data_IF_374098838609
#
_entry.id   IF_374098838609
#
_cell.length_a   1.000
_cell.length_b   1.000
_cell.length_c   1.000
_cell.angle_alpha   90.00
_cell.angle_beta   90.00
_cell.angle_gamma   90.00
#
_symmetry.space_group_name_H-M   'P 1'
#
loop_
_entity.id
_entity.type
_entity.pdbx_description
1 polymer ?
#
# COMPACT_ATOMS: atom_id res chain seq x y z
N UNK A 1 -11.74 -13.30 -43.28
CA UNK A 1 -13.27 -14.32 -41.85
C UNK A 1 -12.89 -14.42 -41.19
N UNK A 2 -14.25 -13.37 -40.76
CA UNK A 2 -13.97 -13.09 -39.38
C UNK A 2 -15.07 -14.64 -38.51
N UNK A 3 -15.13 -14.79 -37.46
CA UNK A 3 -15.45 -15.67 -36.53
C UNK A 3 -16.56 -14.68 -35.70
N UNK A 4 -18.07 -15.10 -36.23
CA UNK A 4 -18.74 -14.53 -35.57
C UNK A 4 -18.97 -14.91 -33.70
N UNK A 5 -19.02 -14.45 -32.59
CA UNK A 5 -19.55 -14.65 -31.22
C UNK A 5 -20.59 -15.31 -31.19
N UNK A 6 -20.93 -16.53 -31.03
CA UNK A 6 -22.62 -16.94 -30.55
C UNK A 6 -22.94 -16.22 -29.36
N UNK A 7 -23.96 -16.08 -28.90
CA UNK A 7 -24.85 -15.24 -27.89
C UNK A 7 -24.68 -16.18 -26.71
N UNK A 8 -24.37 -16.22 -25.54
CA UNK A 8 -23.92 -16.59 -24.28
C UNK A 8 -26.09 -17.08 -23.62
N UNK A 9 -26.99 -16.84 -24.42
CA UNK A 9 -28.22 -16.99 -24.30
C UNK A 9 -29.27 -18.53 -24.57
N UNK A 10 -28.29 -19.47 -24.81
CA UNK A 10 -29.21 -20.83 -25.02
C UNK A 10 -28.85 -21.68 -24.34
N UNK A 11 -28.28 -21.45 -23.45
CA UNK A 11 -28.31 -23.00 -22.60
C UNK A 11 -28.59 -22.98 -20.77
N UNK A 12 -29.86 -22.45 -20.95
CA UNK A 12 -30.54 -22.61 -19.51
C UNK A 12 -31.57 -23.03 -19.45
N UNK A 13 -32.18 -24.18 -19.46
CA UNK A 13 -33.44 -24.69 -19.52
C UNK A 13 -34.51 -24.33 -18.69
N UNK A 14 -35.54 -25.03 -18.75
CA UNK A 14 -37.18 -24.28 -17.86
C UNK A 14 -37.19 -24.70 -16.52
N UNK A 15 -35.92 -25.88 -16.14
CA UNK A 15 -35.62 -26.41 -14.90
C UNK A 15 -34.88 -25.43 -13.54
N UNK A 16 -34.53 -24.63 -14.53
CA UNK A 16 -33.20 -23.48 -13.57
C UNK A 16 -33.66 -22.00 -13.56
N UNK A 17 -35.09 -21.85 -13.94
CA UNK A 17 -36.06 -20.81 -14.01
C UNK A 17 -36.56 -20.52 -12.37
N UNK A 18 -37.52 -21.33 -11.69
CA UNK A 18 -37.64 -21.87 -10.58
C UNK A 18 -36.66 -21.74 -9.18
N UNK A 19 -35.50 -21.99 -9.28
CA UNK A 19 -34.64 -22.13 -8.84
C UNK A 19 -33.71 -20.46 -8.73
N UNK A 20 -33.11 -19.81 -9.37
CA UNK A 20 -33.20 -18.53 -9.61
C UNK A 20 -34.04 -17.72 -9.17
N UNK A 21 -35.20 -17.41 -9.27
CA UNK A 21 -36.81 -17.15 -8.90
C UNK A 21 -36.75 -16.77 -7.30
N UNK A 22 -36.45 -18.51 -6.86
CA UNK A 22 -36.47 -18.44 -4.90
C UNK A 22 -34.97 -18.19 -4.77
N UNK A 23 -33.74 -18.44 -5.52
CA UNK A 23 -32.26 -17.46 -4.60
C UNK A 23 -32.39 -15.97 -5.05
N UNK A 24 -33.18 -15.10 -5.66
CA UNK A 24 -33.54 -14.32 -6.06
C UNK A 24 -34.51 -13.31 -4.49
N UNK A 25 -35.46 -14.11 -4.17
CA UNK A 25 -36.16 -13.60 -2.56
C UNK A 25 -35.47 -13.97 -1.80
N UNK A 26 -34.69 -14.98 -1.35
CA UNK A 26 -34.28 -15.15 -0.11
C UNK A 26 -32.65 -14.37 -0.25
N UNK A 27 -31.96 -13.77 -1.63
CA UNK A 27 -30.68 -13.37 -1.08
C UNK A 27 -30.78 -11.60 -1.25
N UNK A 28 -31.70 -10.96 -1.67
CA UNK A 28 -31.96 -9.94 -1.26
C UNK A 28 -31.58 -9.43 -0.49
N UNK A 29 -30.76 -9.54 0.16
CA UNK A 29 -29.98 -8.73 1.58
C UNK A 29 -29.97 -7.27 1.38
N UNK A 30 -30.73 -6.56 2.37
CA UNK A 30 -31.30 -5.02 2.12
C UNK A 30 -29.87 -4.66 2.22
N UNK A 31 -29.80 -3.82 1.47
CA UNK A 31 -27.91 -3.02 1.80
C UNK A 31 -28.53 -1.53 2.64
N UNK A 32 -28.13 -2.23 3.99
CA UNK A 32 -28.30 -1.13 4.78
C UNK A 32 -26.77 -0.08 4.35
N UNK A 33 -26.94 1.29 4.04
CA UNK A 33 -25.84 1.98 3.99
C UNK A 33 -25.00 2.05 5.51
N UNK A 34 -23.78 1.94 5.60
CA UNK A 34 -23.30 1.71 6.76
C UNK A 34 -23.14 3.49 7.19
N UNK A 35 -23.31 4.31 6.39
CA UNK A 35 -23.59 5.49 6.97
C UNK A 35 -25.02 6.31 6.70
N UNK A 36 -25.90 6.58 7.48
CA UNK A 36 -27.12 7.34 7.33
C UNK A 36 -26.79 9.17 7.70
N UNK A 37 -26.69 9.62 6.46
CA UNK A 37 -26.97 11.22 6.48
C UNK A 37 -27.61 11.65 6.83
N UNK A 38 -27.83 13.18 7.71
CA UNK A 38 -28.63 13.72 8.60
C UNK A 38 -28.87 14.69 7.38
N UNK A 39 -29.86 15.55 7.41
CA UNK A 39 -30.58 16.22 6.32
C UNK A 39 -29.62 17.32 5.92
N UNK A 40 -28.97 18.09 7.17
CA UNK A 40 -27.59 18.75 6.66
C UNK A 40 -26.22 18.16 5.72
N UNK A 41 -26.40 16.97 6.15
CA UNK A 41 -25.15 16.13 5.53
C UNK A 41 -25.69 15.72 3.68
N UNK A 42 -26.62 15.95 3.71
CA UNK A 42 -27.54 15.52 2.79
C UNK A 42 -27.22 16.54 1.71
N UNK A 43 -27.26 17.86 2.10
CA UNK A 43 -27.52 19.19 1.78
C UNK A 43 -26.14 19.54 0.88
N UNK A 44 -25.03 19.26 2.17
CA UNK A 44 -23.18 19.28 1.46
C UNK A 44 -23.28 18.26 0.51
N UNK A 45 -23.80 17.31 0.87
CA UNK A 45 -22.99 15.98 -0.02
C UNK A 45 -23.53 16.58 -1.35
N UNK A 46 -24.78 16.96 -1.95
CA UNK A 46 -25.68 17.88 -2.82
C UNK A 46 -24.79 19.07 -3.75
N UNK A 47 -24.19 19.66 -2.40
CA UNK A 47 -23.72 20.97 -3.03
C UNK A 47 -22.08 20.48 -3.38
N UNK A 48 -21.51 19.68 -2.83
CA UNK A 48 -20.31 18.81 -3.31
C UNK A 48 -20.30 18.24 -4.53
N UNK A 49 -21.32 18.00 -5.18
CA UNK A 49 -21.84 16.99 -6.54
C UNK A 49 -21.92 18.13 -7.41
N UNK A 50 -22.45 18.93 -7.12
CA UNK A 50 -23.11 20.07 -8.29
C UNK A 50 -21.60 21.10 -8.39
N UNK A 51 -21.26 21.28 -7.23
CA UNK A 51 -19.68 21.93 -7.54
C UNK A 51 -18.87 21.04 -7.95
N UNK A 52 -18.78 19.89 -8.02
CA UNK A 52 -17.35 18.81 -9.12
C UNK A 52 -18.13 18.47 -10.03
N UNK A 53 -19.76 18.64 -10.44
CA UNK A 53 -20.45 18.31 -11.46
C UNK A 53 -20.04 16.59 -11.37
N UNK A 54 -20.49 15.96 -9.70
CA UNK A 54 -20.29 14.91 -9.53
C UNK A 54 -22.08 13.63 -9.76
N UNK A 55 -21.53 12.76 -9.45
CA UNK A 55 -23.40 11.91 -9.36
C UNK A 55 -23.06 11.70 -7.48
N UNK A 56 -24.81 11.92 -6.77
CA UNK A 56 -24.56 12.37 -6.09
C UNK A 56 -24.48 11.58 -4.94
N UNK A 57 -23.97 9.62 -5.69
CA UNK A 57 -23.99 9.12 -5.24
C UNK A 57 -21.99 8.99 -5.29
N UNK A 58 -21.63 9.45 -5.68
CA UNK A 58 -19.71 9.54 -6.03
C UNK A 58 -19.60 10.43 -4.77
N UNK A 59 -20.60 11.74 -4.55
CA UNK A 59 -20.37 12.84 -3.69
C UNK A 59 -20.24 11.87 -2.31
N UNK A 60 -21.70 11.22 -2.16
CA UNK A 60 -21.94 11.08 -0.57
C UNK A 60 -20.72 10.08 -0.30
N UNK A 61 -19.92 9.13 -1.11
CA UNK A 61 -18.92 8.10 -0.80
C UNK A 61 -18.07 9.16 -0.46
N UNK A 62 -17.63 10.50 -1.35
CA UNK A 62 -16.38 11.26 -0.68
C UNK A 62 -16.57 11.97 0.21
N UNK A 63 -17.53 12.09 0.65
CA UNK A 63 -18.38 12.90 1.52
C UNK A 63 -18.16 11.81 3.39
N UNK A 64 -18.00 10.87 3.07
CA UNK A 64 -18.08 9.47 4.29
C UNK A 64 -16.68 9.50 4.51
N UNK A 65 -15.90 9.68 3.28
CA UNK A 65 -14.48 9.17 3.51
C UNK A 65 -13.58 10.82 4.02
N UNK A 66 -14.27 12.27 4.47
CA UNK A 66 -13.83 13.32 4.71
C UNK A 66 -13.48 14.18 3.55
N UNK A 67 -13.86 13.85 2.35
CA UNK A 67 -13.70 14.75 1.44
C UNK A 67 -14.67 15.45 0.97
N UNK A 68 -14.65 16.40 1.78
CA UNK A 68 -15.93 17.64 2.27
C UNK A 68 -16.19 18.29 1.22
N UNK A 69 -15.10 18.92 0.05
CA UNK A 69 -14.56 20.14 0.05
C UNK A 69 -14.81 20.40 -1.85
N UNK A 70 -15.04 20.82 -2.54
CA UNK A 70 -14.74 20.70 -4.42
C UNK A 70 -12.72 20.67 -4.22
N UNK A 71 -12.10 21.14 -3.33
CA UNK A 71 -10.69 20.91 -3.26
C UNK A 71 -10.02 19.33 -2.97
N UNK A 72 -10.24 19.32 -1.95
CA UNK A 72 -10.35 17.80 -1.66
C UNK A 72 -10.97 16.91 -2.71
N UNK A 73 -11.82 16.96 -2.99
CA UNK A 73 -12.68 16.06 -4.59
C UNK A 73 -11.74 16.41 -5.78
N UNK A 74 -11.53 17.45 -6.45
CA UNK A 74 -9.99 17.77 -7.07
C UNK A 74 -8.98 17.17 -7.20
N UNK A 75 -8.25 17.41 -5.58
CA UNK A 75 -6.99 16.81 -5.41
C UNK A 75 -7.19 15.12 -5.28
N UNK A 76 -8.15 14.35 -4.98
CA UNK A 76 -8.52 13.12 -4.66
C UNK A 76 -8.89 12.44 -6.11
N UNK A 77 -9.68 12.79 -7.08
CA UNK A 77 -10.00 12.17 -8.11
C UNK A 77 -8.82 12.61 -9.96
N UNK A 78 -8.36 13.70 -9.05
CA UNK A 78 -6.99 14.11 -10.74
C UNK A 78 -6.20 14.17 -9.67
N UNK A 79 -4.97 12.63 -9.93
CA UNK A 79 -3.95 12.52 -9.00
C UNK A 79 -2.71 13.21 -10.14
N UNK A 80 -2.12 13.87 -9.78
CA UNK A 80 -0.91 14.93 -10.22
C UNK A 80 -0.08 15.07 -9.21
N UNK A 81 1.44 14.79 -10.30
CA UNK A 81 2.47 14.93 -9.35
C UNK A 81 2.77 16.35 -8.33
N UNK A 82 1.81 17.34 -9.10
CA UNK A 82 1.89 18.47 -8.06
C UNK A 82 1.37 18.56 -6.85
N UNK A 83 1.04 17.86 -6.45
CA UNK A 83 0.05 17.21 -5.41
C UNK A 83 1.40 16.13 -4.05
N UNK A 84 2.46 15.79 -4.58
CA UNK A 84 3.32 15.09 -4.01
C UNK A 84 3.90 16.17 -3.06
N UNK A 85 3.71 15.54 -1.81
CA UNK A 85 4.66 15.87 -1.04
C UNK A 85 5.82 15.87 -0.80
N UNK A 86 6.61 16.76 -0.48
CA UNK A 86 8.49 16.22 -0.18
C UNK A 86 8.99 15.06 0.84
N UNK A 87 9.38 14.07 0.09
CA UNK A 87 9.27 12.63 1.49
C UNK A 87 10.38 12.94 1.98
N UNK A 88 11.02 13.87 2.74
CA UNK A 88 12.01 14.28 3.92
C UNK A 88 11.06 15.41 4.39
N UNK A 89 9.46 15.23 4.55
CA UNK A 89 8.79 15.40 5.80
C UNK A 89 8.62 14.35 6.54
N UNK A 90 8.84 13.13 6.12
CA UNK A 90 8.71 12.00 6.95
C UNK A 90 10.59 11.67 7.67
N UNK A 91 9.52 11.69 8.69
CA UNK A 91 10.73 10.93 9.76
C UNK A 91 11.86 9.55 9.31
N UNK A 92 13.05 10.03 9.08
CA UNK A 92 13.98 8.77 9.15
C UNK A 92 13.92 8.57 7.87
N UNK A 93 13.71 9.62 6.61
CA UNK A 93 13.76 9.77 5.48
C UNK A 93 15.30 10.24 5.15
N UNK A 94 15.73 11.19 5.67
CA UNK A 94 17.15 11.47 5.58
C UNK A 94 18.33 10.69 6.06
N UNK A 95 17.97 9.50 6.82
CA UNK A 95 19.29 8.25 7.29
C UNK A 95 18.98 7.48 6.43
N UNK A 96 17.89 7.21 5.87
CA UNK A 96 17.63 6.11 4.54
C UNK A 96 17.91 6.33 3.49
N UNK A 97 18.27 8.02 2.80
CA UNK A 97 18.80 8.57 1.35
C UNK A 97 20.06 8.24 2.25
N UNK A 98 20.39 8.86 3.02
CA UNK A 98 22.43 8.81 3.29
C UNK A 98 23.10 7.45 3.71
N UNK A 99 22.16 6.57 4.04
CA UNK A 99 22.65 5.22 3.86
C UNK A 99 22.93 4.50 2.90
N UNK A 100 21.99 4.75 1.85
CA UNK A 100 21.76 4.54 0.44
C UNK A 100 23.04 4.57 -0.37
N UNK A 101 23.33 5.72 -0.23
CA UNK A 101 24.14 6.77 -0.86
C UNK A 101 25.66 6.47 -0.11
N UNK A 102 25.81 6.31 1.05
CA UNK A 102 27.04 5.14 1.73
C UNK A 102 27.22 4.17 1.47
N UNK A 103 26.34 2.94 0.81
CA UNK A 103 26.53 1.92 0.51
C UNK A 103 26.57 2.13 -1.00
N UNK A 104 26.51 2.74 -2.08
CA UNK A 104 26.50 2.95 -2.94
C UNK A 104 28.14 3.35 -2.99
N UNK A 105 28.41 4.46 -2.13
CA UNK A 105 29.76 4.99 -2.07
C UNK A 105 30.87 3.72 -1.55
N UNK A 106 30.68 2.96 -0.95
CA UNK A 106 31.49 1.47 -0.66
C UNK A 106 31.11 0.43 -1.56
N UNK A 107 30.33 0.88 -2.61
CA UNK A 107 30.63 -0.38 -3.47
C UNK A 107 29.47 -1.83 -3.16
N UNK A 108 28.54 -1.41 -1.85
CA UNK A 108 28.28 -2.76 -1.29
C UNK A 108 26.53 -2.78 -1.92
N UNK A 109 25.69 -3.62 -1.33
CA UNK A 109 24.92 -4.10 -2.01
C UNK A 109 23.77 -3.79 -0.80
N UNK A 110 22.50 -3.39 -1.39
CA UNK A 110 21.45 -3.05 -0.77
C UNK A 110 20.31 -4.72 -1.31
N UNK A 111 19.65 -4.64 0.17
CA UNK A 111 18.49 -5.95 -0.26
C UNK A 111 17.43 -5.29 -0.07
N UNK A 112 16.16 -5.48 -0.92
CA UNK A 112 14.91 -4.88 -0.50
C UNK A 112 14.21 -5.94 0.03
N UNK A 113 13.74 -6.05 1.29
CA UNK A 113 12.49 -7.34 1.63
C UNK A 113 10.73 -6.34 1.42
N UNK A 114 10.44 -7.42 0.78
CA UNK A 114 8.80 -6.80 0.42
C UNK A 114 7.89 -7.53 0.78
N UNK A 115 6.45 -7.20 0.78
CA UNK A 115 5.34 -8.45 1.60
C UNK A 115 4.79 -8.62 0.27
N UNK A 116 4.34 -10.16 0.24
CA UNK A 116 3.98 -11.03 -1.00
C UNK A 116 2.38 -10.32 -1.11
N UNK A 117 1.81 -9.29 -1.23
CA UNK A 117 0.95 -8.38 -1.49
C UNK A 117 1.31 -7.46 -3.10
N UNK A 118 0.27 -7.15 -3.95
CA UNK A 118 0.33 -5.96 -4.70
C UNK A 118 1.22 -5.06 -4.12
N UNK A 119 1.09 -4.73 -3.11
CA UNK A 119 1.86 -3.31 -2.70
C UNK A 119 2.91 -3.51 -2.28
N UNK A 120 3.27 -4.52 -1.69
CA UNK A 120 4.38 -4.86 -1.18
C UNK A 120 5.68 -5.91 -2.45
N UNK A 121 5.24 -5.70 -3.29
CA UNK A 121 5.32 -6.33 -5.11
C UNK A 121 5.77 -5.13 -5.36
N UNK A 122 4.47 -4.08 -5.51
CA UNK A 122 4.94 -3.05 -6.27
C UNK A 122 6.33 -1.71 -5.30
N UNK A 123 5.89 -2.08 -4.49
CA UNK A 123 6.94 -0.98 -3.57
C UNK A 123 8.42 -1.55 -3.70
N UNK A 124 8.78 -3.09 -3.63
CA UNK A 124 9.83 -3.82 -3.68
C UNK A 124 10.60 -3.56 -5.15
N UNK A 125 9.81 -3.27 -6.64
CA UNK A 125 9.70 -3.01 -7.90
C UNK A 125 10.21 -1.85 -7.82
N UNK A 126 9.91 -1.03 -7.21
CA UNK A 126 9.76 0.29 -7.08
C UNK A 126 11.02 0.77 -6.54
N UNK A 127 11.25 0.46 -5.75
CA UNK A 127 12.61 0.60 -4.95
C UNK A 127 13.93 0.09 -5.88
N UNK A 128 13.75 -1.20 -6.08
CA UNK A 128 15.07 -2.20 -6.55
C UNK A 128 15.62 -1.06 -8.05
N UNK A 129 14.11 -0.86 -8.52
CA UNK A 129 14.56 0.09 -10.23
C UNK A 129 15.09 1.21 -9.68
N UNK A 130 14.86 2.21 -8.82
CA UNK A 130 15.40 3.45 -8.60
C UNK A 130 16.46 2.97 -8.00
N UNK A 131 16.86 2.25 -7.10
CA UNK A 131 18.45 2.03 -6.49
C UNK A 131 19.41 1.27 -7.59
N UNK A 132 18.62 0.88 -8.33
CA UNK A 132 19.82 -0.17 -9.71
C UNK A 132 20.01 1.55 -11.09
N UNK A 133 18.95 2.16 -10.71
CA UNK A 133 19.03 3.60 -11.60
C UNK A 133 20.24 4.67 -10.93
N UNK A 134 20.34 4.66 -9.27
CA UNK A 134 20.61 5.33 -8.98
C UNK A 134 22.23 4.89 -9.01
N UNK A 135 22.60 3.58 -9.82
CA UNK A 135 24.36 3.10 -9.49
C UNK A 135 24.47 2.02 -8.09
N UNK A 136 23.23 1.64 -7.28
CA UNK A 136 23.41 0.76 -6.48
C UNK A 136 23.79 -0.60 -6.44
N UNK A 137 23.82 -1.89 -6.25
CA UNK A 137 23.89 -2.64 -6.45
C UNK A 137 22.63 -3.39 -5.39
N UNK A 138 21.41 -3.83 -5.93
CA UNK A 138 20.39 -4.19 -5.29
C UNK A 138 20.23 -5.42 -6.03
N UNK A 139 19.50 -6.00 -4.73
CA UNK A 139 18.32 -7.69 -5.24
C UNK A 139 17.35 -7.25 -4.32
N UNK A 140 16.49 -8.26 -5.03
CA UNK A 140 14.93 -7.73 -4.22
C UNK A 140 14.51 -9.28 -3.58
N UNK A 141 14.06 -9.72 -2.39
CA UNK A 141 13.27 -10.92 -1.79
C UNK A 141 11.54 -10.79 -1.32
N UNK A 142 10.92 -10.95 -1.81
CA UNK A 142 9.38 -11.13 -1.66
C UNK A 142 8.69 -12.59 -1.04
N UNK A 143 8.96 -12.72 0.26
CA UNK A 143 8.54 -13.94 0.76
C UNK A 143 7.09 -14.60 -0.02
N UNK A 144 7.18 -15.93 0.01
CA UNK A 144 6.34 -16.62 -0.37
C UNK A 144 4.89 -16.49 0.74
N UNK A 145 3.94 -16.63 0.29
CA UNK A 145 2.34 -16.42 1.45
C UNK A 145 2.86 -17.49 2.38
N UNK A 146 3.11 -18.81 2.07
CA UNK A 146 3.67 -19.89 2.99
C UNK A 146 4.02 -19.88 4.22
N UNK A 147 5.27 -18.89 3.82
CA UNK A 147 5.79 -18.17 5.12
C UNK A 147 5.18 -17.22 5.80
N UNK A 148 4.21 -16.86 5.62
CA UNK A 148 3.11 -15.64 6.42
C UNK A 148 3.68 -14.16 6.33
N UNK A 149 3.44 -13.42 7.29
CA UNK A 149 3.12 -11.61 6.79
C UNK A 149 4.61 -11.24 7.45
N UNK A 150 5.33 -10.31 6.62
CA UNK A 150 6.00 -9.99 7.20
C UNK A 150 7.64 -10.46 7.29
N UNK A 151 8.56 -9.86 7.95
CA UNK A 151 9.98 -10.64 7.80
C UNK A 151 9.87 -12.23 8.52
N UNK A 152 10.64 -13.08 8.27
CA UNK A 152 11.14 -14.14 8.63
C UNK A 152 12.38 -14.17 9.06
N UNK A 153 12.94 -14.78 9.68
CA UNK A 153 14.58 -15.05 10.13
C UNK A 153 14.92 -15.81 9.28
N UNK A 154 14.14 -17.19 8.67
CA UNK A 154 14.82 -17.95 7.63
C UNK A 154 15.00 -17.14 6.49
N UNK A 155 14.30 -16.86 6.21
CA UNK A 155 14.36 -15.67 4.79
C UNK A 155 15.60 -14.41 4.90
N UNK A 156 15.74 -13.90 6.32
CA UNK A 156 16.71 -12.78 6.25
C UNK A 156 17.92 -13.73 6.08
N UNK A 157 17.74 -15.04 6.94
CA UNK A 157 19.33 -15.83 6.99
C UNK A 157 19.55 -16.17 5.44
N UNK A 158 18.80 -16.88 4.64
CA UNK A 158 19.53 -16.76 3.44
C UNK A 158 19.54 -15.67 2.55
N UNK A 159 18.83 -14.24 2.73
CA UNK A 159 19.43 -13.48 2.08
C UNK A 159 20.91 -12.88 2.36
N UNK A 160 21.11 -12.90 3.97
CA UNK A 160 22.41 -12.80 4.16
C UNK A 160 23.59 -13.45 3.73
N UNK A 161 23.32 -14.57 3.97
CA UNK A 161 24.28 -15.59 3.64
C UNK A 161 24.62 -15.86 2.53
N UNK A 162 23.14 -15.57 0.88
CA UNK A 162 23.41 -15.31 0.16
C UNK A 162 24.29 -14.34 -0.93
N UNK A 163 23.85 -12.85 -0.37
CA UNK A 163 24.14 -11.95 -0.85
C UNK A 163 25.33 -10.93 0.18
N UNK A 164 25.37 -11.12 1.33
CA UNK A 164 25.88 -10.44 2.15
C UNK A 164 25.94 -8.91 2.30
N UNK A 165 24.39 -8.76 2.31
CA UNK A 165 24.22 -7.18 2.06
C UNK A 165 24.83 -6.21 2.85
N UNK A 166 25.09 -4.56 2.63
CA UNK A 166 25.25 -3.79 3.93
C UNK A 166 24.28 -3.04 4.25
N UNK A 167 23.08 -3.49 3.91
CA UNK A 167 22.06 -2.76 3.87
C UNK A 167 20.56 -3.65 3.72
N UNK A 168 19.67 -3.75 4.75
CA UNK A 168 18.44 -4.62 4.60
C UNK A 168 17.76 -3.22 4.39
N UNK A 169 16.76 -2.95 3.35
CA UNK A 169 15.66 -2.07 3.19
C UNK A 169 14.32 -2.95 3.25
N UNK A 170 13.42 -3.09 4.28
CA UNK A 170 12.11 -3.16 3.83
C UNK A 170 10.80 -2.34 3.44
N UNK A 171 10.02 -2.68 2.43
CA UNK A 171 8.81 -2.01 2.24
C UNK A 171 7.37 -2.94 2.45
N UNK A 172 6.81 -1.59 2.61
CA UNK A 172 5.61 -2.20 3.09
C UNK A 172 5.22 -3.44 4.10
N UNK A 173 6.15 -3.59 5.12
CA UNK A 173 6.08 -4.26 6.43
C UNK A 173 7.84 -3.88 6.88
N UNK A 174 7.46 -4.23 7.98
CA UNK A 174 8.66 -4.80 9.27
C UNK A 174 8.42 -3.76 10.23
N UNK A 175 7.44 -2.74 10.47
CA UNK A 175 7.47 -1.48 11.74
C UNK A 175 6.86 -2.81 12.71
N UNK A 176 6.24 -3.68 12.62
CA UNK A 176 6.18 -4.75 13.92
C UNK A 176 7.30 -5.86 13.87
N UNK A 177 8.16 -5.91 13.02
CA UNK A 177 9.41 -7.50 13.27
C UNK A 177 10.51 -6.56 13.70
N UNK A 178 10.21 -6.38 15.34
CA UNK A 178 11.06 -5.92 15.99
C UNK A 178 12.75 -7.31 16.17
N UNK A 179 11.74 -8.47 16.22
CA UNK A 179 13.02 -9.17 16.35
C UNK A 179 14.04 -9.95 15.45
N UNK A 180 13.21 -9.67 14.44
CA UNK A 180 13.90 -9.80 12.89
C UNK A 180 14.88 -9.06 13.11
N UNK A 181 14.69 -7.22 13.13
CA UNK A 181 15.13 -6.18 13.07
C UNK A 181 16.71 -6.49 13.49
N UNK A 182 16.29 -6.85 15.11
CA UNK A 182 17.48 -7.12 15.95
C UNK A 182 18.48 -8.78 15.60
N UNK A 183 18.00 -9.49 14.76
CA UNK A 183 18.20 -10.73 14.16
C UNK A 183 19.67 -9.51 12.98
N UNK A 184 18.88 -8.83 11.92
CA UNK A 184 19.86 -8.76 11.34
C UNK A 184 20.98 -7.78 11.40
N UNK A 185 20.86 -7.26 12.69
CA UNK A 185 21.41 -6.70 13.23
C UNK A 185 22.79 -7.36 13.95
N UNK A 186 22.03 -8.78 14.70
CA UNK A 186 22.90 -9.10 15.29
C UNK A 186 24.07 -9.73 14.61
N UNK A 187 23.73 -10.21 12.88
CA UNK A 187 24.17 -10.63 11.98
C UNK A 187 25.59 -9.39 11.28
N UNK A 188 25.78 -7.92 12.02
CA UNK A 188 26.30 -6.94 11.36
C UNK A 188 26.09 -5.76 9.92
N UNK A 189 24.57 -6.43 9.69
CA UNK A 189 23.99 -5.81 8.63
C UNK A 189 23.06 -4.89 9.42
N UNK A 190 22.95 -3.25 8.65
CA UNK A 190 21.70 -2.42 8.89
C UNK A 190 20.93 -2.70 8.44
N UNK A 191 19.93 -2.05 9.48
CA UNK A 191 18.63 -2.32 8.77
C UNK A 191 17.77 -0.85 8.72
N UNK A 192 16.73 -0.46 7.79
CA UNK A 192 16.11 0.67 7.75
C UNK A 192 14.55 -0.23 7.65
N UNK A 193 13.56 0.26 8.27
CA UNK A 193 12.16 -0.44 8.13
C UNK A 193 11.50 0.86 6.93
N UNK A 194 11.26 0.26 6.20
CA UNK A 194 9.81 1.87 5.34
C UNK A 194 8.02 0.76 5.09
N UNK A 195 7.65 1.33 6.26
CA UNK A 195 6.48 0.67 6.20
C UNK A 195 5.10 1.90 6.42
N UNK A 196 3.67 1.28 6.34
CA UNK A 196 2.86 2.06 6.53
C UNK A 196 1.75 1.83 7.28
N UNK A 197 1.59 0.65 7.89
CA UNK A 197 0.77 0.28 8.78
C UNK A 197 1.30 0.31 10.07
N UNK A 198 -0.18 0.31 10.72
CA UNK A 198 -0.49 0.89 12.45
C UNK A 198 0.94 0.73 13.12
N UNK A 199 1.45 1.42 13.87
CA UNK A 199 2.77 1.86 14.72
C UNK A 199 2.20 0.71 15.88
N UNK A 200 3.34 -0.33 16.38
CA UNK A 200 3.12 -0.90 17.55
C UNK A 200 3.40 -0.60 18.86
N UNK A 201 2.97 -0.89 19.88
CA UNK A 201 3.40 -0.25 20.77
C UNK A 201 5.12 -0.12 20.90
N UNK A 202 6.02 -0.87 20.31
CA UNK A 202 7.21 -0.89 20.10
C UNK A 202 7.68 -0.75 19.10
N UNK A 203 8.36 -0.04 18.83
CA UNK A 203 9.07 -0.25 17.18
C UNK A 203 10.31 -1.17 17.24
N UNK A 204 10.50 -1.30 15.93
CA UNK A 204 12.15 -2.04 16.09
C UNK A 204 12.66 -0.40 16.31
N UNK A 205 14.32 -1.48 16.91
CA UNK A 205 15.74 -0.16 16.84
C UNK A 205 16.26 -0.29 16.00
N UNK A 206 15.55 0.52 15.22
CA UNK A 206 16.65 0.58 13.93
C UNK A 206 15.66 1.88 13.54
N UNK A 207 16.31 2.39 12.35
CA UNK A 207 15.48 3.68 11.59
C UNK A 207 14.30 3.05 10.99
N UNK A 208 12.84 3.90 10.92
CA UNK A 208 11.79 3.44 11.24
C UNK A 208 11.31 4.44 9.78
N UNK A 209 11.01 4.41 8.55
CA UNK A 209 10.19 5.50 8.28
C UNK A 209 8.77 5.11 7.67
N UNK A 210 7.75 5.96 8.20
CA UNK A 210 6.34 5.43 8.43
C UNK A 210 5.47 6.89 8.14
N UNK A 211 4.67 7.09 6.98
CA UNK A 211 3.79 8.65 7.70
C UNK A 211 2.90 8.41 8.61
N UNK A 212 2.80 7.59 9.70
CA UNK A 212 2.25 7.78 10.59
C UNK A 212 3.42 7.87 12.05
N UNK A 213 4.32 7.87 12.11
CA UNK A 213 5.34 8.26 12.96
C UNK A 213 5.47 9.14 13.81
N UNK A 214 5.02 10.53 13.59
CA UNK A 214 4.92 11.88 13.90
C UNK A 214 4.02 12.53 13.23
N UNK A 215 2.85 13.54 13.64
CA UNK A 215 1.88 14.45 13.08
C UNK A 215 2.74 15.50 11.69
N UNK A 216 4.12 15.20 11.66
CA UNK A 216 4.63 15.76 11.02
C UNK A 216 4.36 16.05 9.07
N UNK A 217 4.15 14.64 8.92
CA UNK A 217 3.54 14.20 7.56
C UNK A 217 2.13 14.60 7.36
N UNK A 218 2.10 15.06 6.73
CA UNK A 218 0.62 15.85 6.21
C UNK A 218 -0.82 14.71 5.63
N UNK A 219 0.13 13.44 5.65
CA UNK A 219 -0.79 12.55 4.44
C UNK A 219 -0.12 11.10 5.41
N UNK A 220 -1.28 10.43 5.96
CA UNK A 220 -0.73 9.29 6.90
C UNK A 220 -1.54 7.96 6.00
N UNK A 221 -2.31 8.25 4.62
CA UNK A 221 -3.08 7.00 3.82
C UNK A 221 -2.14 6.81 3.04
N UNK A 222 -0.92 7.03 2.61
CA UNK A 222 0.10 6.56 1.94
C UNK A 222 0.12 4.45 1.71
N UNK A 223 -0.06 4.06 0.98
CA UNK A 223 -0.06 2.99 0.71
C UNK A 223 1.96 2.15 0.63
N UNK A 224 1.87 1.01 0.97
CA UNK A 224 3.30 0.90 0.95
C UNK A 224 4.05 1.10 -0.57
N UNK A 225 3.74 1.14 -1.61
CA UNK A 225 4.25 1.35 -3.13
C UNK A 225 4.41 2.96 -2.84
N UNK A 226 3.88 3.83 -1.98
CA UNK A 226 3.00 5.36 -1.99
C UNK A 226 4.57 5.80 -1.30
#
# INVERSE_FOLDING_TARGET
MGRAALPVKECIGAADRGLADAVREESMKKIVPEYEFTAEERARVRALASACGLHELTAAILYSRGIDTPEKAERFLSPSAKHFLSPFLMRGMRELTDAIAEVRAAGGLVAVYGDYDADGIGAAAILLSALRRFGVRAVAHVPERAEGYGMSVSSLEKIIDEYAPSLIVTVDCGVSNRAEAEYIKSRGVRVIVTDHHELPERLPDCTVVNPKLADEYPYDNLCGAG
#
